data_IF_424788360284
#
_entry.id   IF_424788360284
#
_cell.length_a   1.000
_cell.length_b   1.000
_cell.length_c   1.000
_cell.angle_alpha   90.00
_cell.angle_beta   90.00
_cell.angle_gamma   90.00
#
_symmetry.space_group_name_H-M   'P 1'
#
loop_
_entity.id
_entity.type
_entity.pdbx_description
1 polymer ?
#
# COMPACT_ATOMS: atom_id res chain seq x y z
N UNK A 1 -1.28 49.21 -13.98
CA UNK A 1 -0.22 48.75 -15.11
C UNK A 1 -0.04 47.16 -14.15
N UNK A 2 -0.40 46.23 -14.81
CA UNK A 2 -0.36 44.79 -13.61
C UNK A 2 0.20 43.17 -14.47
N UNK A 3 0.73 43.67 -15.93
CA UNK A 3 1.27 42.19 -16.30
C UNK A 3 2.86 42.11 -16.87
N UNK A 4 3.17 41.96 -15.80
CA UNK A 4 4.70 41.41 -15.48
C UNK A 4 4.90 40.45 -14.60
N UNK A 5 4.16 39.71 -14.29
CA UNK A 5 4.27 38.40 -13.24
C UNK A 5 3.59 37.08 -13.25
N UNK A 6 3.57 36.89 -14.62
CA UNK A 6 2.56 35.42 -15.23
C UNK A 6 3.57 34.63 -15.90
N UNK A 7 4.38 35.22 -16.26
CA UNK A 7 5.70 34.44 -17.04
C UNK A 7 7.30 33.69 -17.26
N UNK A 8 7.43 33.56 -15.34
CA UNK A 8 7.86 32.95 -15.07
C UNK A 8 7.56 31.43 -14.10
N UNK A 9 6.41 31.60 -14.01
CA UNK A 9 6.01 29.99 -13.75
C UNK A 9 6.39 28.88 -14.56
N UNK A 10 5.78 29.04 -15.81
CA UNK A 10 5.66 28.08 -16.65
C UNK A 10 7.04 26.72 -16.89
N UNK A 11 8.29 27.15 -16.78
CA UNK A 11 9.39 26.71 -17.32
C UNK A 11 10.34 25.59 -16.25
N UNK A 12 9.43 25.25 -14.70
CA UNK A 12 10.39 24.45 -14.03
C UNK A 12 9.60 22.94 -13.93
N UNK A 13 9.04 22.58 -15.30
CA UNK A 13 8.09 21.12 -15.24
C UNK A 13 8.79 20.20 -16.76
N UNK A 14 9.91 20.54 -17.16
CA UNK A 14 10.90 19.52 -17.86
C UNK A 14 12.22 19.87 -17.99
N UNK A 15 12.73 18.41 -17.22
CA UNK A 15 13.19 17.25 -18.00
C UNK A 15 12.86 16.28 -17.06
N UNK A 16 12.53 15.04 -17.05
CA UNK A 16 12.34 14.17 -16.81
C UNK A 16 11.81 12.65 -17.38
N UNK A 17 12.45 13.19 -18.97
CA UNK A 17 12.32 11.96 -19.88
C UNK A 17 14.05 11.85 -20.55
N UNK A 18 14.68 11.23 -19.12
CA UNK A 18 15.65 10.57 -19.63
C UNK A 18 15.01 8.91 -19.86
N UNK A 19 14.06 8.78 -21.01
CA UNK A 19 14.02 7.48 -21.97
C UNK A 19 15.41 6.89 -21.61
N UNK A 20 15.01 5.51 -20.49
CA UNK A 20 15.56 4.42 -20.27
C UNK A 20 15.60 3.69 -22.00
N UNK A 21 16.88 3.89 -22.39
CA UNK A 21 17.04 3.38 -23.56
C UNK A 21 17.66 1.68 -23.26
N UNK A 22 16.34 0.95 -23.35
CA UNK A 22 16.54 -0.55 -23.43
C UNK A 22 17.52 -0.59 -24.87
N UNK A 23 18.72 -1.21 -24.78
CA UNK A 23 19.26 -1.48 -26.00
C UNK A 23 18.86 -2.82 -26.46
N UNK A 24 18.85 -2.06 -27.98
CA UNK A 24 17.96 -2.58 -28.93
C UNK A 24 18.26 -4.51 -29.00
N UNK A 25 17.48 -5.39 -29.09
CA UNK A 25 18.23 -6.36 -29.13
C UNK A 25 18.91 -6.90 -29.84
N UNK A 26 20.10 -7.20 -29.60
CA UNK A 26 21.15 -7.20 -30.95
C UNK A 26 21.07 -8.68 -31.74
N UNK A 27 21.02 -8.29 -32.61
CA UNK A 27 20.39 -9.54 -33.93
C UNK A 27 21.28 -10.85 -33.23
N UNK A 28 20.31 -12.16 -33.32
CA UNK A 28 21.21 -13.38 -32.82
C UNK A 28 22.27 -13.30 -33.96
N UNK A 29 23.84 -13.73 -34.07
CA UNK A 29 24.36 -14.11 -35.06
C UNK A 29 24.45 -15.46 -35.49
N UNK A 30 24.00 -16.46 -34.78
CA UNK A 30 23.60 -18.01 -34.40
C UNK A 30 23.70 -18.40 -35.79
N UNK A 31 22.11 -17.73 -36.19
CA UNK A 31 21.49 -18.15 -37.50
C UNK A 31 22.61 -18.14 -38.66
N UNK A 32 23.08 -16.97 -38.73
CA UNK A 32 23.66 -16.82 -39.81
C UNK A 32 25.17 -17.18 -40.06
N UNK A 33 25.29 -17.96 -39.06
CA UNK A 33 27.10 -18.67 -38.90
C UNK A 33 26.66 -19.96 -39.21
N UNK A 34 25.22 -20.37 -38.79
CA UNK A 34 24.87 -22.16 -38.86
C UNK A 34 24.62 -22.05 -40.85
N UNK A 35 24.23 -21.01 -40.72
CA UNK A 35 23.72 -20.97 -42.72
C UNK A 35 25.20 -20.78 -43.04
N UNK A 36 26.45 -19.98 -42.88
CA UNK A 36 27.47 -20.22 -43.72
C UNK A 36 28.29 -21.31 -43.59
N UNK A 37 27.99 -21.94 -42.70
CA UNK A 37 28.82 -23.67 -42.04
C UNK A 37 27.87 -24.45 -42.97
N UNK A 38 27.09 -24.41 -43.26
CA UNK A 38 26.60 -25.55 -44.24
C UNK A 38 26.41 -25.14 -45.56
N UNK A 39 27.14 -23.87 -45.99
CA UNK A 39 27.64 -23.45 -47.50
C UNK A 39 29.10 -24.37 -47.59
N UNK A 40 29.69 -24.22 -46.27
CA UNK A 40 30.90 -24.61 -46.22
C UNK A 40 31.26 -25.72 -46.43
N UNK A 41 30.73 -27.00 -45.63
CA UNK A 41 30.28 -28.27 -45.78
C UNK A 41 29.82 -28.72 -47.28
N UNK A 42 28.43 -27.84 -47.79
CA UNK A 42 28.66 -28.32 -49.67
C UNK A 42 29.74 -28.11 -50.28
N UNK A 43 30.86 -27.02 -49.94
CA UNK A 43 31.67 -27.14 -50.91
C UNK A 43 32.29 -28.07 -50.59
N UNK A 44 32.74 -28.69 -49.64
CA UNK A 44 33.75 -29.56 -48.88
C UNK A 44 33.22 -30.90 -49.72
N UNK A 45 31.92 -31.53 -49.53
CA UNK A 45 31.45 -32.25 -50.28
C UNK A 45 31.73 -32.55 -51.28
N UNK A 46 31.46 -31.98 -52.36
CA UNK A 46 31.61 -31.10 -53.93
C UNK A 46 32.81 -31.58 -54.17
N UNK A 47 34.09 -31.13 -53.43
CA UNK A 47 35.41 -30.78 -53.49
C UNK A 47 36.02 -32.51 -53.34
N UNK A 48 35.56 -32.81 -52.35
CA UNK A 48 35.41 -34.56 -51.65
C UNK A 48 35.14 -35.68 -52.83
N UNK A 49 33.74 -35.53 -53.77
CA UNK A 49 32.59 -36.46 -54.16
C UNK A 49 33.39 -35.93 -55.62
N UNK A 50 34.07 -34.63 -56.13
CA UNK A 50 34.86 -34.60 -57.03
C UNK A 50 36.54 -35.38 -57.17
N UNK A 51 37.00 -35.07 -56.49
CA UNK A 51 38.50 -36.03 -56.05
C UNK A 51 37.65 -38.00 -56.43
N UNK A 52 36.35 -38.09 -55.50
CA UNK A 52 35.74 -39.53 -55.37
C UNK A 52 35.75 -39.74 -56.82
N UNK A 53 34.95 -39.09 -57.85
CA UNK A 53 34.81 -39.06 -59.02
C UNK A 53 35.86 -39.55 -60.67
N UNK A 54 37.26 -39.33 -59.42
CA UNK A 54 38.16 -39.38 -60.33
C UNK A 54 39.13 -40.76 -59.54
N UNK A 55 38.52 -41.66 -59.28
CA UNK A 55 39.23 -42.75 -58.88
C UNK A 55 40.05 -43.95 -59.55
N UNK A 56 40.48 -43.01 -60.88
CA UNK A 56 41.44 -44.11 -61.28
C UNK A 56 42.77 -43.12 -61.66
N UNK A 57 43.05 -42.04 -60.65
CA UNK A 57 43.85 -41.59 -61.06
C UNK A 57 44.36 -40.97 -59.44
N UNK A 58 46.07 -40.54 -59.24
CA UNK A 58 46.56 -40.49 -58.12
C UNK A 58 46.18 -38.58 -57.34
N UNK A 59 45.74 -38.81 -56.55
CA UNK A 59 45.07 -37.03 -56.34
C UNK A 59 46.44 -36.17 -56.69
N UNK A 60 45.74 -34.94 -57.38
CA UNK A 60 46.71 -33.86 -57.31
C UNK A 60 46.92 -33.02 -55.76
N UNK A 61 48.17 -32.79 -55.83
CA UNK A 61 48.06 -31.92 -55.01
C UNK A 61 47.35 -30.66 -54.43
N UNK A 62 46.82 -29.77 -55.95
CA UNK A 62 45.77 -28.98 -55.60
C UNK A 62 44.62 -29.31 -55.17
N UNK A 63 43.73 -30.15 -55.32
CA UNK A 63 42.76 -30.84 -54.81
C UNK A 63 42.89 -31.13 -53.29
N UNK A 64 43.66 -31.78 -52.67
CA UNK A 64 44.10 -31.53 -51.01
C UNK A 64 44.41 -30.34 -50.86
N UNK A 65 45.05 -29.38 -51.64
CA UNK A 65 45.01 -27.85 -50.86
C UNK A 65 43.71 -27.28 -50.52
N UNK A 66 42.66 -27.81 -51.85
CA UNK A 66 41.80 -27.07 -51.56
C UNK A 66 40.63 -27.83 -50.50
N UNK A 67 40.98 -28.62 -50.43
CA UNK A 67 40.20 -29.77 -48.96
C UNK A 67 40.91 -29.06 -47.98
N UNK A 68 41.80 -28.55 -47.78
CA UNK A 68 42.42 -28.46 -46.70
C UNK A 68 42.27 -26.75 -46.82
N UNK A 69 42.35 -25.81 -46.96
CA UNK A 69 41.05 -24.81 -47.06
C UNK A 69 39.56 -24.53 -46.77
N UNK A 70 39.00 -25.57 -47.49
CA UNK A 70 37.56 -25.19 -46.95
C UNK A 70 37.49 -26.03 -45.20
N UNK A 71 38.71 -27.17 -45.15
CA UNK A 71 38.60 -27.77 -43.54
C UNK A 71 38.77 -26.67 -42.95
N UNK A 72 40.20 -25.60 -43.30
CA UNK A 72 40.55 -24.42 -42.55
C UNK A 72 39.08 -23.50 -41.86
N UNK A 73 38.34 -22.97 -43.71
CA UNK A 73 37.11 -22.63 -43.55
C UNK A 73 36.28 -22.47 -42.32
N UNK A 74 35.79 -24.12 -42.03
CA UNK A 74 35.13 -24.53 -41.70
C UNK A 74 35.61 -24.28 -39.97
N UNK A 75 36.61 -24.32 -39.64
CA UNK A 75 37.37 -24.62 -38.23
C UNK A 75 37.28 -23.15 -37.81
N UNK A 76 37.31 -22.00 -38.66
CA UNK A 76 37.06 -21.08 -37.86
C UNK A 76 36.07 -20.76 -37.97
N UNK A 77 35.08 -20.99 -38.60
CA UNK A 77 33.61 -20.71 -38.34
C UNK A 77 33.15 -21.26 -37.38
N UNK A 78 33.40 -22.86 -36.86
CA UNK A 78 33.00 -23.34 -36.25
C UNK A 78 33.53 -22.91 -34.66
N UNK A 79 35.10 -21.59 -34.72
CA UNK A 79 35.29 -20.87 -33.64
C UNK A 79 34.24 -20.18 -33.34
N UNK A 80 34.33 -19.45 -34.37
CA UNK A 80 32.95 -18.13 -34.27
C UNK A 80 32.09 -18.36 -33.50
N UNK A 81 30.93 -19.83 -33.97
CA UNK A 81 30.25 -20.57 -33.50
C UNK A 81 30.27 -20.22 -31.99
N UNK A 82 31.29 -21.31 -31.43
CA UNK A 82 31.58 -21.05 -30.69
C UNK A 82 31.61 -20.20 -29.41
N UNK A 83 32.48 -19.27 -29.86
CA UNK A 83 31.93 -17.58 -29.31
C UNK A 83 31.09 -17.07 -29.25
N UNK A 84 29.96 -17.06 -30.22
CA UNK A 84 28.70 -16.66 -30.38
C UNK A 84 27.73 -17.38 -29.12
N UNK A 85 27.96 -18.81 -29.11
CA UNK A 85 27.06 -19.38 -27.95
C UNK A 85 27.29 -19.41 -26.76
N UNK A 86 28.80 -19.32 -26.52
CA UNK A 86 29.52 -18.85 -25.02
C UNK A 86 29.05 -17.62 -24.66
N UNK A 87 28.88 -15.96 -25.44
CA UNK A 87 28.34 -14.83 -25.41
C UNK A 87 27.07 -14.91 -24.92
N UNK A 88 26.07 -15.73 -26.16
CA UNK A 88 25.08 -15.88 -25.65
C UNK A 88 24.36 -16.54 -24.09
N UNK A 89 24.79 -18.02 -23.95
CA UNK A 89 24.64 -17.99 -22.58
C UNK A 89 24.86 -17.29 -21.38
N UNK A 90 26.44 -16.86 -21.40
CA UNK A 90 26.78 -15.32 -20.64
C UNK A 90 25.33 -14.58 -20.44
N UNK A 91 25.40 -13.83 -21.84
CA UNK A 91 24.05 -12.63 -21.46
C UNK A 91 22.98 -13.59 -20.87
N UNK A 92 22.49 -14.49 -21.38
CA UNK A 92 21.04 -15.84 -20.56
C UNK A 92 21.14 -15.80 -19.25
N UNK A 93 22.43 -15.93 -18.66
CA UNK A 93 22.99 -16.51 -17.16
C UNK A 93 22.62 -15.29 -16.21
N UNK A 94 23.25 -13.65 -17.19
CA UNK A 94 22.96 -12.41 -16.63
C UNK A 94 22.05 -12.16 -16.53
N UNK A 95 20.65 -12.28 -17.30
CA UNK A 95 20.08 -11.52 -17.82
C UNK A 95 18.84 -12.31 -16.41
N UNK A 96 18.47 -14.17 -16.71
CA UNK A 96 18.01 -14.90 -15.19
C UNK A 96 18.65 -14.62 -13.93
N UNK A 97 19.64 -14.27 -13.70
CA UNK A 97 20.33 -13.99 -12.47
C UNK A 97 19.66 -12.26 -11.91
N UNK A 98 20.06 -11.47 -12.68
CA UNK A 98 19.47 -9.68 -12.87
C UNK A 98 17.59 -10.18 -12.42
N UNK A 99 17.07 -10.73 -13.43
CA UNK A 99 15.42 -10.88 -13.78
C UNK A 99 14.86 -12.09 -11.77
N UNK A 100 15.81 -12.78 -11.32
CA UNK A 100 15.90 -13.48 -9.65
C UNK A 100 16.12 -12.38 -9.23
N UNK A 101 17.10 -11.87 -9.38
CA UNK A 101 17.34 -11.04 -7.70
C UNK A 101 16.06 -9.50 -7.96
N UNK A 102 15.80 -9.06 -9.52
CA UNK A 102 14.68 -8.56 -9.26
C UNK A 102 13.13 -9.09 -8.46
N UNK A 103 12.92 -10.31 -8.85
CA UNK A 103 11.79 -11.00 -8.32
C UNK A 103 11.89 -11.37 -6.88
N UNK A 104 13.42 -11.51 -6.32
CA UNK A 104 13.13 -11.67 -4.71
C UNK A 104 13.22 -10.28 -4.03
N UNK A 105 13.87 -9.18 -4.64
CA UNK A 105 13.54 -7.68 -4.31
C UNK A 105 12.31 -7.39 -4.13
N UNK A 106 11.38 -7.50 -5.25
CA UNK A 106 9.91 -7.30 -5.30
C UNK A 106 9.07 -8.60 -3.90
N UNK A 107 9.70 -9.37 -4.03
CA UNK A 107 8.96 -10.33 -3.01
C UNK A 107 9.19 -9.97 -1.31
N UNK A 108 10.82 -9.48 -1.27
CA UNK A 108 11.05 -8.71 0.07
C UNK A 108 10.16 -7.36 0.50
N UNK A 109 10.14 -6.39 -0.83
CA UNK A 109 9.44 -5.21 -0.60
C UNK A 109 7.51 -5.80 -0.08
N UNK A 110 7.25 -6.47 -0.75
CA UNK A 110 5.72 -6.94 -0.42
C UNK A 110 5.63 -7.64 1.00
N UNK A 111 6.58 -8.46 1.07
CA UNK A 111 6.41 -9.06 2.70
C UNK A 111 6.82 -7.96 3.34
N UNK A 112 7.73 -7.10 3.29
CA UNK A 112 7.81 -6.03 4.19
C UNK A 112 6.20 -5.19 4.74
N UNK A 113 5.86 -4.64 3.23
CA UNK A 113 4.54 -3.82 3.30
C UNK A 113 3.53 -4.65 4.15
N UNK A 114 3.39 -5.79 3.62
CA UNK A 114 2.45 -6.43 4.88
C UNK A 114 2.56 -6.49 6.02
N UNK A 115 3.40 -7.10 6.59
CA UNK A 115 4.30 -6.73 7.95
C UNK A 115 3.78 -5.58 8.54
N UNK A 116 4.18 -4.29 7.91
CA UNK A 116 4.34 -2.86 8.30
C UNK A 116 2.47 -2.50 8.45
N UNK A 117 2.05 -3.34 7.39
CA UNK A 117 0.40 -2.96 7.64
C UNK A 117 -0.16 -3.88 8.40
N UNK A 118 0.40 -5.02 8.66
CA UNK A 118 -0.44 -5.80 9.98
C UNK A 118 -0.01 -5.15 11.50
N UNK A 119 1.58 -4.72 11.67
CA UNK A 119 1.39 -3.76 12.59
C UNK A 119 0.75 -2.71 13.09
N UNK A 120 0.74 -1.80 11.86
CA UNK A 120 -0.28 -0.87 11.77
C UNK A 120 -2.06 -1.15 12.24
N UNK A 121 -2.36 -1.91 12.05
CA UNK A 121 -3.77 -2.79 12.80
C UNK A 121 -4.03 -3.25 13.65
N UNK A 122 -2.74 -3.64 14.01
CA UNK A 122 -2.85 -3.99 15.76
C UNK A 122 -2.45 -2.96 16.38
N UNK A 123 -1.64 -1.95 16.11
CA UNK A 123 -1.86 -0.54 16.61
C UNK A 123 -3.40 0.46 16.54
N UNK A 124 -4.04 0.34 15.55
CA UNK A 124 -5.33 0.74 15.39
C UNK A 124 -6.27 -0.03 16.68
N UNK A 125 -6.06 -1.48 16.73
CA UNK A 125 -7.12 -2.55 17.34
C UNK A 125 -6.72 -2.35 18.89
N UNK A 126 -5.63 -1.31 19.59
CA UNK A 126 -4.85 -1.22 20.65
C UNK A 126 -5.87 0.15 21.21
N UNK A 127 -5.63 1.07 19.55
CA UNK A 127 -6.30 2.33 20.07
C UNK A 127 -7.90 2.41 20.21
N UNK A 128 -8.16 1.57 19.41
CA UNK A 128 -9.61 1.19 19.64
C UNK A 128 -10.28 1.29 20.88
N UNK A 129 -9.72 -0.24 21.41
CA UNK A 129 -9.86 -0.85 22.30
C UNK A 129 -9.87 0.36 24.04
N UNK A 130 -8.62 1.06 23.68
CA UNK A 130 -8.53 1.73 24.50
C UNK A 130 -8.91 3.44 24.72
N UNK A 131 -9.70 3.89 23.31
CA UNK A 131 -10.70 4.62 23.68
C UNK A 131 -11.95 3.61 23.98
N UNK A 132 -12.78 3.23 23.33
CA UNK A 132 -13.93 1.94 24.06
C UNK A 132 -13.53 2.08 25.45
N UNK A 133 -13.10 1.99 26.09
CA UNK A 133 -12.25 1.53 27.86
C UNK A 133 -12.68 3.35 28.52
N UNK A 134 -12.31 4.16 27.49
CA UNK A 134 -12.12 5.46 28.17
C UNK A 134 -13.46 5.81 28.05
N UNK A 135 -14.14 5.96 26.94
CA UNK A 135 -15.87 6.21 26.70
C UNK A 135 -16.38 5.01 27.66
N UNK A 136 -16.73 4.23 28.17
CA UNK A 136 -17.25 3.43 29.31
C UNK A 136 -16.90 4.34 30.21
N UNK A 137 -15.91 4.79 30.65
CA UNK A 137 -15.42 5.18 31.91
C UNK A 137 -16.15 6.49 32.14
N UNK A 138 -15.68 7.26 30.87
CA UNK A 138 -17.47 8.95 30.65
C UNK A 138 -18.30 8.38 31.07
N UNK A 139 -18.82 7.36 30.34
CA UNK A 139 -20.54 7.23 30.45
C UNK A 139 -20.47 7.03 32.47
N UNK A 140 -19.92 6.03 32.80
CA UNK A 140 -20.31 5.98 34.43
C UNK A 140 -20.48 7.09 35.08
N UNK A 141 -19.03 7.96 34.75
CA UNK A 141 -19.04 9.25 35.44
C UNK A 141 -20.42 9.95 34.98
N UNK A 142 -20.70 10.14 34.08
CA UNK A 142 -21.96 10.88 33.85
C UNK A 142 -22.85 10.27 34.63
N UNK A 143 -22.96 9.05 34.59
CA UNK A 143 -24.27 8.77 35.45
C UNK A 143 -23.82 8.97 37.02
N UNK A 144 -22.84 8.73 37.17
CA UNK A 144 -22.73 8.84 38.81
C UNK A 144 -22.54 10.56 39.20
N UNK A 145 -22.56 11.82 38.00
CA UNK A 145 -22.71 12.89 38.30
C UNK A 145 -24.57 12.42 38.40
N UNK A 146 -25.03 11.99 37.28
CA UNK A 146 -26.65 12.70 37.60
C UNK A 146 -27.25 12.04 38.55
N UNK A 147 -26.99 10.94 39.28
CA UNK A 147 -26.98 10.23 40.15
C UNK A 147 -27.14 11.12 41.52
N UNK A 148 -25.81 11.97 41.70
CA UNK A 148 -25.56 12.79 42.50
C UNK A 148 -26.52 14.29 42.90
N UNK A 149 -26.94 14.39 41.35
CA UNK A 149 -27.66 15.46 41.17
C UNK A 149 -28.85 15.38 41.67
N UNK A 150 -29.73 14.20 40.93
CA UNK A 150 -30.67 13.65 41.64
C UNK A 150 -31.17 13.56 43.46
N UNK A 151 -29.95 12.68 43.54
CA UNK A 151 -30.04 12.94 45.40
C UNK A 151 -29.90 14.32 46.03
N UNK A 152 -29.31 15.30 45.34
CA UNK A 152 -28.92 16.21 45.52
C UNK A 152 -30.55 17.18 45.83
N UNK A 153 -30.83 17.49 44.84
CA UNK A 153 -32.66 17.59 44.24
C UNK A 153 -33.29 17.07 45.54
N UNK A 154 -33.54 15.59 45.56
CA UNK A 154 -34.43 14.68 46.57
C UNK A 154 -34.55 15.50 47.74
N UNK A 155 -32.99 15.89 47.94
CA UNK A 155 -32.57 16.21 49.35
C UNK A 155 -33.19 17.59 49.38
N UNK A 156 -32.91 18.69 48.60
CA UNK A 156 -33.76 19.90 48.71
C UNK A 156 -35.48 19.54 48.78
N UNK A 157 -35.94 19.17 47.98
CA UNK A 157 -37.21 18.99 47.76
C UNK A 157 -37.89 18.54 49.13
N UNK A 158 -37.00 17.46 49.74
CA UNK A 158 -37.35 16.96 51.04
C UNK A 158 -37.47 17.77 51.94
N UNK A 159 -36.59 19.22 52.01
CA UNK A 159 -36.39 20.28 53.16
C UNK A 159 -37.79 20.85 52.74
N UNK A 160 -37.38 21.44 51.43
CA UNK A 160 -38.64 22.20 51.13
C UNK A 160 -40.54 21.79 51.36
N UNK A 161 -40.18 20.61 51.36
CA UNK A 161 -42.14 20.04 51.16
C UNK A 161 -42.07 20.15 52.79
N UNK A 162 -41.11 20.00 53.76
CA UNK A 162 -41.26 19.94 55.27
C UNK A 162 -41.82 21.48 55.51
N UNK A 163 -40.61 22.14 54.87
CA UNK A 163 -40.51 24.08 55.14
C UNK A 163 -42.09 24.61 54.81
N UNK A 164 -42.51 23.79 53.80
CA UNK A 164 -44.00 23.94 53.11
C UNK A 164 -44.56 23.75 53.52
N UNK A 165 -44.90 22.34 54.18
CA UNK A 165 -45.85 21.70 55.23
C UNK A 165 -46.01 22.36 56.66
N UNK A 166 -44.81 22.56 57.20
CA UNK A 166 -45.24 23.92 58.61
C UNK A 166 -45.67 25.35 58.37
N UNK A 167 -45.43 25.66 57.14
CA UNK A 167 -45.78 27.14 57.05
C UNK A 167 -47.16 27.34 56.85
N UNK A 168 -47.55 26.18 56.06
CA UNK A 168 -49.23 25.80 55.83
C UNK A 168 -50.22 25.38 57.14
N UNK A 169 -49.67 24.87 58.46
CA UNK A 169 -50.14 25.05 59.17
C UNK A 169 -49.94 25.81 59.91
N UNK A 170 -48.62 26.19 60.26
CA UNK A 170 -49.11 27.93 60.68
C UNK A 170 -49.91 28.86 60.48
N UNK A 171 -50.01 28.89 59.06
CA UNK A 171 -51.72 30.06 58.79
C UNK A 171 -52.48 29.27 58.92
N UNK A 172 -53.17 27.78 59.15
CA UNK A 172 -54.05 27.28 59.22
C UNK A 172 -54.39 27.43 60.72
N UNK A 173 -53.33 27.34 61.63
CA UNK A 173 -53.76 27.78 63.09
C UNK A 173 -54.21 29.24 63.46
N UNK A 174 -53.32 30.19 62.83
CA UNK A 174 -53.56 31.46 62.74
C UNK A 174 -54.88 31.91 62.50
N UNK A 175 -55.56 31.90 61.26
CA UNK A 175 -56.74 31.48 60.78
C UNK A 175 -57.96 31.28 61.65
N UNK A 176 -57.21 30.12 62.11
CA UNK A 176 -57.96 29.31 63.14
C UNK A 176 -58.29 30.16 64.76
N UNK A 177 -57.36 30.65 65.06
CA UNK A 177 -57.54 31.75 66.21
C UNK A 177 -58.36 32.70 65.85
N UNK A 178 -58.32 33.87 64.84
CA UNK A 178 -58.90 34.69 64.36
C UNK A 178 -60.27 34.46 64.23
N UNK A 179 -60.43 33.25 63.90
CA UNK A 179 -62.18 32.69 63.56
C UNK A 179 -62.41 32.53 64.86
N UNK A 180 -62.09 32.27 65.99
CA UNK A 180 -61.93 31.82 67.54
C UNK A 180 -62.48 33.37 68.02
N UNK A 181 -61.21 34.14 67.92
CA UNK A 181 -61.68 35.75 68.23
C UNK A 181 -62.98 36.50 67.78
N UNK A 182 -63.24 36.03 66.59
CA UNK A 182 -64.33 36.75 65.62
C UNK A 182 -65.53 36.29 66.61
N UNK A 183 -65.33 34.72 66.90
CA UNK A 183 -66.85 34.48 67.59
C UNK A 183 -67.26 34.91 68.61
N UNK A 184 -65.84 35.14 69.39
CA UNK A 184 -66.01 35.48 70.97
C UNK A 184 -66.64 36.87 71.01
N UNK A 185 -65.92 37.50 70.35
CA UNK A 185 -66.54 39.19 69.90
C UNK A 185 -68.08 39.78 69.28
N UNK A 186 -68.79 38.69 69.40
CA UNK A 186 -70.07 39.10 69.12
C UNK A 186 -70.61 39.61 70.13
N UNK A 187 -70.87 40.66 70.30
CA UNK A 187 -71.87 41.20 71.51
C UNK A 187 -73.26 41.28 70.89
N UNK A 188 -73.27 40.89 72.52
CA UNK A 188 -75.06 40.42 72.49
C UNK A 188 -76.16 41.46 72.02
N UNK A 189 -77.04 41.49 70.90
CA UNK A 189 -77.71 42.48 70.38
C UNK A 189 -78.37 43.03 71.72
N UNK A 190 -78.08 44.81 71.25
CA UNK A 190 -78.34 45.34 72.42
C UNK A 190 -79.89 45.33 72.36
N UNK A 191 -81.00 45.00 73.06
CA UNK A 191 -82.40 45.27 73.25
C UNK A 191 -82.75 46.13 73.38
N UNK A 192 -82.89 46.91 72.48
CA UNK A 192 -83.91 48.10 72.18
C UNK A 192 -85.09 48.27 73.07
N UNK A 193 -85.35 48.98 74.08
CA UNK A 193 -86.57 49.46 74.55
C UNK A 193 -88.25 50.30 73.32
#
# INVERSE_FOLDING_TARGET
MMHSRLLAAAFLFLPFLSGAQTPAPSPDPLPRLIQERETLIRQYEAANAQRNAFLANKPSKKDLQEVVDALKGIIRKDTEIVRAVQDATQRRTAAIVAENQQAKQQVTVAQTDQTSTRQRFYDLENEIANLQLRDKQREKKLQDVQASAAEATQARTSRELLAAGLAVLSIALLAYVLKLRSRLATPPPRRRK
#
